data_IF_944371659682
#
_entry.id   IF_944371659682
#
_cell.length_a   1.000
_cell.length_b   1.000
_cell.length_c   1.000
_cell.angle_alpha   90.00
_cell.angle_beta   90.00
_cell.angle_gamma   90.00
#
_symmetry.space_group_name_H-M   'P 1'
#
loop_
_entity.id
_entity.type
_entity.pdbx_description
1 polymer ?
#
# COMPACT_ATOMS: atom_id res chain seq x y z
N UNK A 1 51.82 20.06 -38.08
CA UNK A 1 51.16 19.17 -38.08
C UNK A 1 49.96 19.76 -37.55
N UNK A 2 48.77 20.65 -38.09
CA UNK A 2 47.87 20.97 -37.78
C UNK A 2 46.44 19.80 -37.20
N UNK A 3 46.82 20.18 -35.97
CA UNK A 3 45.17 19.73 -35.55
C UNK A 3 44.13 20.99 -34.67
N UNK A 4 43.40 21.36 -35.41
CA UNK A 4 42.17 21.46 -34.53
C UNK A 4 41.20 20.80 -33.53
N UNK A 5 41.07 21.67 -32.30
CA UNK A 5 40.29 20.60 -31.50
C UNK A 5 38.80 21.64 -31.14
N UNK A 6 37.98 21.50 -31.77
CA UNK A 6 36.46 22.07 -31.24
C UNK A 6 36.14 22.03 -30.05
N UNK A 7 35.48 23.06 -29.69
CA UNK A 7 34.74 23.09 -28.27
C UNK A 7 33.40 22.16 -28.53
N UNK A 8 33.54 21.58 -27.23
CA UNK A 8 31.66 20.76 -26.95
C UNK A 8 31.66 21.33 -25.70
N UNK A 9 30.25 22.01 -25.90
CA UNK A 9 29.62 22.74 -24.41
C UNK A 9 28.72 21.57 -24.07
N UNK A 10 29.01 21.14 -22.86
CA UNK A 10 28.20 20.17 -22.18
C UNK A 10 27.38 21.40 -21.23
N UNK A 11 26.20 20.70 -21.42
CA UNK A 11 24.56 21.51 -20.90
C UNK A 11 24.44 20.54 -19.26
N UNK A 12 23.78 21.29 -18.50
CA UNK A 12 23.56 20.44 -17.50
C UNK A 12 22.22 19.87 -17.75
N UNK A 13 22.39 18.69 -16.66
CA UNK A 13 20.89 17.65 -16.81
C UNK A 13 20.18 18.41 -15.82
N UNK A 14 19.24 18.63 -15.93
CA UNK A 14 17.77 19.40 -15.64
C UNK A 14 17.35 17.86 -14.82
N UNK A 15 17.23 18.01 -13.41
CA UNK A 15 16.54 17.51 -11.89
C UNK A 15 15.23 17.36 -12.44
N UNK A 16 14.48 15.76 -12.96
CA UNK A 16 13.58 15.86 -13.23
C UNK A 16 12.52 15.17 -12.13
N UNK A 17 11.88 16.44 -11.26
CA UNK A 17 11.12 16.55 -10.45
C UNK A 17 9.63 14.93 -10.39
N UNK A 18 10.05 13.87 -10.13
CA UNK A 18 9.00 12.27 -10.05
C UNK A 18 7.63 13.17 -8.70
N UNK A 19 6.87 13.39 -9.78
CA UNK A 19 5.23 13.70 -9.50
C UNK A 19 4.92 12.50 -7.84
N UNK A 20 5.06 13.31 -7.35
CA UNK A 20 4.09 12.46 -5.88
C UNK A 20 2.57 11.65 -6.28
N UNK A 21 2.27 10.82 -6.70
CA UNK A 21 0.92 10.28 -7.27
C UNK A 21 -0.31 10.52 -5.83
N UNK A 22 -1.06 11.47 -6.85
CA UNK A 22 -1.89 11.75 -6.33
C UNK A 22 -3.45 10.46 -5.84
N UNK A 23 -3.29 10.69 -5.23
CA UNK A 23 -4.56 8.89 -4.35
C UNK A 23 -5.79 9.78 -4.74
N UNK A 24 -6.61 8.90 -5.39
CA UNK A 24 -8.22 9.40 -6.17
C UNK A 24 -9.36 8.88 -4.64
N UNK A 25 -9.95 9.04 -4.56
CA UNK A 25 -10.77 8.25 -3.67
C UNK A 25 -12.06 8.05 -4.58
N UNK A 26 -12.36 6.86 -5.16
CA UNK A 26 -14.03 6.15 -5.87
C UNK A 26 -14.94 6.83 -4.67
N UNK A 27 -15.72 7.67 -4.58
CA UNK A 27 -16.95 7.49 -4.33
C UNK A 27 -17.55 6.33 -5.32
N UNK A 28 -18.11 5.36 -4.61
CA UNK A 28 -18.90 4.74 -5.86
C UNK A 28 -20.32 5.15 -5.14
N UNK A 29 -21.16 5.45 -6.36
CA UNK A 29 -22.79 5.77 -6.08
C UNK A 29 -23.56 4.79 -5.54
N UNK A 30 -23.85 5.19 -4.64
CA UNK A 30 -24.83 3.94 -3.63
C UNK A 30 -26.29 4.34 -4.42
N UNK A 31 -26.93 3.58 -5.00
CA UNK A 31 -28.46 3.66 -5.38
C UNK A 31 -28.94 3.07 -3.53
N UNK A 32 -29.73 4.64 -3.23
CA UNK A 32 -30.28 4.46 -2.36
C UNK A 32 -31.31 3.86 -2.38
N UNK A 33 -32.25 2.43 -1.90
CA UNK A 33 -33.51 1.94 -1.96
C UNK A 33 -33.67 2.25 -0.38
N UNK A 34 -34.32 3.39 -0.47
CA UNK A 34 -35.65 3.86 1.21
C UNK A 34 -36.61 2.49 1.32
N UNK A 35 -36.61 1.83 2.29
CA UNK A 35 -37.91 1.73 3.36
C UNK A 35 -38.08 1.48 4.41
N UNK A 36 -38.08 1.96 5.59
CA UNK A 36 -38.12 1.49 6.71
C UNK A 36 -36.73 1.93 7.21
N UNK A 37 -36.97 2.66 9.25
CA UNK A 37 -36.30 3.18 9.47
C UNK A 37 -35.90 2.16 10.48
N UNK A 38 -34.72 2.35 11.64
CA UNK A 38 -33.45 2.77 11.38
C UNK A 38 -32.61 1.89 10.26
N UNK A 39 -32.02 2.79 9.26
CA UNK A 39 -31.25 1.80 8.46
C UNK A 39 -30.17 1.99 9.42
N UNK A 40 -29.80 0.40 9.57
CA UNK A 40 -28.57 0.17 9.74
C UNK A 40 -27.78 0.40 9.21
N UNK A 41 -26.70 1.94 9.68
CA UNK A 41 -25.75 2.45 8.95
C UNK A 41 -24.52 1.78 9.25
N UNK A 42 -24.62 0.11 8.54
CA UNK A 42 -23.46 -0.52 8.01
C UNK A 42 -22.12 0.83 7.72
N UNK A 43 -21.79 1.11 8.31
CA UNK A 43 -20.20 2.38 8.13
C UNK A 43 -20.09 1.56 7.34
N UNK A 44 -19.80 2.27 5.94
CA UNK A 44 -18.99 1.88 4.67
C UNK A 44 -17.69 2.04 5.42
N UNK A 45 -16.65 0.62 5.14
CA UNK A 45 -15.49 1.25 5.30
C UNK A 45 -14.79 1.93 4.63
N UNK A 46 -14.24 3.26 5.28
CA UNK A 46 -13.35 4.12 4.16
C UNK A 46 -11.92 3.29 3.76
N UNK A 47 -12.01 3.23 2.11
CA UNK A 47 -11.31 2.15 1.32
C UNK A 47 -10.55 3.34 0.80
N UNK A 48 -9.38 2.85 0.68
CA UNK A 48 -8.35 3.95 -0.17
C UNK A 48 -7.99 2.78 -1.39
N UNK A 49 -8.10 2.70 -2.58
CA UNK A 49 -7.68 2.22 -4.04
C UNK A 49 -6.75 2.92 -4.32
N UNK A 50 -5.43 2.52 -4.55
CA UNK A 50 -4.05 2.83 -5.10
C UNK A 50 -4.68 2.80 -7.07
N UNK A 51 -4.55 3.64 -7.57
CA UNK A 51 -4.35 3.33 -8.71
C UNK A 51 -2.85 3.10 -9.47
N UNK A 52 -1.80 3.48 -8.83
CA UNK A 52 -0.89 3.10 -8.74
C UNK A 52 -0.33 1.64 -7.34
N UNK A 53 -0.47 0.29 -7.64
CA UNK A 53 0.26 0.20 -6.05
C UNK A 53 1.30 0.16 -5.76
N UNK A 54 1.23 0.33 -4.07
CA UNK A 54 2.59 0.78 -3.04
C UNK A 54 3.51 -0.35 -2.94
N UNK A 55 4.23 -0.46 -3.10
CA UNK A 55 5.50 -1.32 -2.79
C UNK A 55 5.64 -1.57 -1.56
N UNK A 56 5.41 -2.63 -0.57
CA UNK A 56 6.31 -3.32 0.57
C UNK A 56 6.61 -4.21 1.03
N UNK A 57 7.08 -4.45 2.01
CA UNK A 57 7.32 -5.69 2.22
C UNK A 57 6.28 -6.71 3.79
N UNK A 58 6.13 -7.97 3.10
CA UNK A 58 6.05 -8.74 4.12
C UNK A 58 7.06 -9.43 5.22
N UNK A 59 7.02 -9.48 6.66
CA UNK A 59 7.84 -10.33 6.94
C UNK A 59 6.93 -10.93 8.10
N UNK A 60 7.52 -12.23 8.46
CA UNK A 60 6.55 -12.97 9.21
C UNK A 60 7.34 -12.89 10.45
N UNK A 61 6.15 -13.09 11.35
CA UNK A 61 6.44 -12.26 13.53
C UNK A 61 8.19 -13.23 13.81
N UNK A 62 8.49 -14.56 13.34
CA UNK A 62 9.79 -14.81 13.36
C UNK A 62 10.95 -13.93 12.83
N UNK A 63 10.63 -13.41 11.83
CA UNK A 63 11.32 -12.19 11.50
C UNK A 63 12.47 -13.08 10.34
N UNK A 64 12.50 -14.02 9.90
CA UNK A 64 13.37 -14.78 9.80
C UNK A 64 13.65 -14.95 7.72
N UNK A 65 12.38 -14.28 7.22
CA UNK A 65 12.69 -13.68 5.99
C UNK A 65 11.90 -12.99 5.39
N UNK A 66 11.97 -11.92 4.56
CA UNK A 66 10.63 -11.05 3.89
C UNK A 66 10.66 -11.21 2.43
N UNK A 67 9.68 -10.95 2.42
CA UNK A 67 9.23 -10.50 0.86
C UNK A 67 8.44 -9.30 0.30
N UNK A 68 8.82 -9.07 -1.17
CA UNK A 68 8.02 -7.33 -1.70
C UNK A 68 6.57 -8.12 -1.75
N UNK A 69 5.64 -6.98 -1.56
CA UNK A 69 4.51 -7.59 -1.85
C UNK A 69 4.04 -5.84 -2.73
N UNK A 70 2.65 -5.67 -3.13
CA UNK A 70 2.13 -4.81 -3.91
C UNK A 70 0.64 -4.50 -2.52
N UNK A 71 0.68 -3.43 -2.35
CA UNK A 71 -0.51 -2.57 -1.20
C UNK A 71 -1.49 -2.39 -3.11
N UNK A 72 -2.44 -3.11 -2.53
CA UNK A 72 -3.77 -2.34 -3.52
C UNK A 72 -4.68 -1.39 -3.10
N UNK A 73 -5.00 -1.84 -2.14
CA UNK A 73 -6.04 -0.85 -1.00
C UNK A 73 -5.40 -0.82 0.39
N UNK A 74 -6.38 0.05 1.13
CA UNK A 74 -6.03 0.06 2.50
C UNK A 74 -7.60 0.49 3.17
N UNK A 75 -8.05 0.16 3.97
CA UNK A 75 -8.69 0.95 5.09
C UNK A 75 -8.17 0.87 6.67
N UNK A 76 -9.01 1.04 7.29
CA UNK A 76 -8.88 1.66 8.92
C UNK A 76 -8.58 0.44 9.70
N UNK A 77 -9.04 -1.02 9.46
CA UNK A 77 -8.74 -2.37 10.03
C UNK A 77 -8.28 -2.98 9.25
N UNK A 78 -7.87 -2.83 7.50
CA UNK A 78 -6.56 -3.62 7.08
C UNK A 78 -6.43 -3.32 5.38
N UNK A 79 -6.03 -4.75 5.10
CA UNK A 79 -5.47 -3.71 3.25
C UNK A 79 -5.32 -4.92 2.50
N UNK A 80 -5.53 -5.14 1.37
CA UNK A 80 -5.70 -6.02 0.41
C UNK A 80 -4.37 -5.90 -0.24
N UNK A 81 -3.66 -7.00 0.01
CA UNK A 81 -2.31 -6.82 -0.88
C UNK A 81 -2.23 -8.23 -1.90
N UNK A 82 -0.95 -7.81 -2.76
CA UNK A 82 -0.93 -8.66 -3.97
C UNK A 82 0.45 -9.07 -3.54
N UNK A 83 0.56 -10.43 -3.43
CA UNK A 83 1.94 -11.31 -2.38
C UNK A 83 2.35 -12.75 -3.80
N UNK A 84 3.30 -12.92 -3.54
CA UNK A 84 4.28 -14.07 -4.48
C UNK A 84 3.51 -15.56 -4.22
N UNK A 85 3.57 -15.61 -2.80
CA UNK A 85 3.27 -17.04 -1.86
C UNK A 85 2.79 -16.93 -0.53
N UNK A 86 0.98 -16.35 -0.80
CA UNK A 86 -0.30 -16.06 0.21
C UNK A 86 0.52 -17.44 1.57
N UNK A 87 0.38 -18.61 1.12
CA UNK A 87 0.77 -19.16 1.94
C UNK A 87 1.23 -19.45 2.96
N UNK A 88 2.51 -18.64 3.04
CA UNK A 88 3.01 -18.10 4.04
C UNK A 88 3.38 -17.09 5.04
N UNK A 89 1.71 -16.34 4.68
CA UNK A 89 1.84 -15.44 5.35
C UNK A 89 0.35 -15.22 5.95
N UNK A 90 -0.05 -16.11 6.83
CA UNK A 90 -0.83 -16.49 8.04
C UNK A 90 -0.77 -15.05 8.65
N UNK A 91 0.04 -14.80 9.64
CA UNK A 91 0.28 -13.49 10.32
C UNK A 91 1.89 -12.86 10.35
N UNK A 92 1.80 -11.96 9.98
CA UNK A 92 3.19 -11.38 9.44
C UNK A 92 3.34 -9.60 9.85
N UNK A 93 4.33 -9.05 9.72
CA UNK A 93 4.42 -7.95 8.96
C UNK A 93 4.54 -7.02 7.93
N UNK A 94 3.72 -5.97 8.00
CA UNK A 94 3.30 -5.31 6.46
C UNK A 94 4.39 -3.95 6.78
N UNK A 95 5.34 -3.47 6.27
CA UNK A 95 6.29 -2.61 6.61
C UNK A 95 6.42 -1.85 4.96
N UNK A 96 5.81 -0.59 5.17
CA UNK A 96 5.57 0.60 4.11
C UNK A 96 7.40 1.23 4.18
N UNK A 97 8.00 0.88 3.06
CA UNK A 97 9.23 1.56 3.48
C UNK A 97 10.02 2.65 2.21
N UNK A 98 9.39 3.30 2.02
CA UNK A 98 9.74 4.22 0.80
C UNK A 98 9.67 5.65 1.16
N UNK A 99 8.83 5.99 2.50
CA UNK A 99 9.01 6.94 3.42
C UNK A 99 9.90 7.25 4.57
N UNK A 100 10.55 8.69 4.68
CA UNK A 100 11.67 8.71 6.21
C UNK A 100 10.87 8.46 7.38
N UNK A 101 9.46 8.03 7.58
CA UNK A 101 9.61 7.14 9.23
C UNK A 101 8.77 6.03 8.13
N UNK A 102 9.43 5.32 8.63
CA UNK A 102 8.59 3.72 7.86
C UNK A 102 7.41 3.55 8.93
N UNK A 103 6.08 2.93 8.25
CA UNK A 103 5.15 2.52 8.94
C UNK A 103 5.10 0.92 8.54
N UNK A 104 4.48 1.01 9.58
CA UNK A 104 4.53 -0.99 10.10
C UNK A 104 2.97 -1.14 10.79
N UNK A 105 2.52 -2.28 10.67
CA UNK A 105 1.49 -2.71 11.00
C UNK A 105 1.89 -4.50 10.93
N UNK A 106 1.45 -4.98 12.57
CA UNK A 106 0.94 -6.31 12.64
C UNK A 106 -0.57 -6.87 11.74
N UNK A 107 -0.50 -7.66 10.64
CA UNK A 107 -1.41 -8.00 9.74
C UNK A 107 -1.27 -9.79 10.20
N UNK A 108 -3.07 -10.11 10.51
CA UNK A 108 -3.80 -11.15 9.82
C UNK A 108 -4.29 -11.39 8.59
N UNK A 109 -3.73 -12.57 7.81
CA UNK A 109 -4.72 -12.71 6.74
C UNK A 109 -5.93 -13.41 6.65
N UNK A 110 -7.01 -13.10 6.19
CA UNK A 110 -8.58 -13.47 6.37
C UNK A 110 -8.94 -13.95 5.59
N UNK A 111 -8.52 -13.75 4.26
CA UNK A 111 -8.60 -14.63 2.85
C UNK A 111 -7.49 -14.76 1.82
N UNK A 112 -7.51 -15.71 0.96
CA UNK A 112 -6.81 -15.31 -0.16
C UNK A 112 -6.90 -16.01 -1.26
N UNK A 113 -7.17 -14.99 -3.01
CA UNK A 113 -7.92 -15.28 -3.90
C UNK A 113 -6.55 -15.23 -5.31
N UNK A 114 -6.16 -16.36 -5.39
CA UNK A 114 -5.34 -16.51 -6.31
C UNK A 114 -3.80 -15.86 -5.44
N UNK A 115 -3.22 -15.15 -5.85
CA UNK A 115 -2.04 -14.09 -5.55
C UNK A 115 -2.45 -12.91 -4.68
N UNK A 116 -3.86 -12.65 -4.42
CA UNK A 116 -4.02 -11.69 -3.52
C UNK A 116 -4.67 -12.12 -1.97
N UNK A 117 -4.19 -11.65 -1.40
CA UNK A 117 -4.81 -11.59 0.34
C UNK A 117 -5.26 -10.38 0.74
N UNK A 118 -6.65 -10.62 1.77
CA UNK A 118 -7.06 -9.55 2.70
C UNK A 118 -6.35 -10.06 3.83
N UNK A 119 -6.13 -8.85 4.47
CA UNK A 119 -5.59 -8.81 5.43
C UNK A 119 -5.92 -7.92 6.76
N UNK A 120 -6.50 -7.91 8.33
CA UNK A 120 -6.73 -7.38 9.51
C UNK A 120 -5.41 -6.50 10.02
N UNK A 121 -5.53 -5.75 10.00
CA UNK A 121 -4.79 -5.40 11.21
C UNK A 121 -4.69 -5.26 12.42
N UNK A 122 -3.84 -6.16 13.70
CA UNK A 122 -4.13 -6.27 14.63
C UNK A 122 -3.84 -4.91 15.28
N UNK A 123 -4.90 -4.56 16.36
CA UNK A 123 -4.60 -3.62 17.69
C UNK A 123 -3.42 -3.72 18.00
N UNK A 124 -2.41 -2.97 18.04
CA UNK A 124 -1.37 -3.50 19.12
C UNK A 124 -2.01 -2.08 20.58
N UNK A 125 -2.07 -3.26 21.57
CA UNK A 125 -2.51 -2.98 22.70
C UNK A 125 -1.67 -1.37 23.50
N UNK A 126 -0.32 -0.72 22.58
CA UNK A 126 -0.07 0.03 23.26
C UNK A 126 -0.95 1.77 23.18
N UNK A 127 -2.38 1.98 23.06
CA UNK A 127 -2.58 2.71 23.07
C UNK A 127 -3.22 2.72 24.40
N UNK A 128 -3.21 2.22 25.69
CA UNK A 128 -3.65 2.62 26.70
C UNK A 128 -2.63 2.65 27.99
N UNK A 129 -2.29 3.70 27.43
CA UNK A 129 -1.08 4.45 28.54
C UNK A 129 -2.01 5.49 29.08
#
# INVERSE_FOLDING_TARGET
MHHDKAAQKTSPSKSEKVPLARAVVLHEDDKLRTVGFPALHQTETKRVTFATPLYAKCTPIDGVWSTDCLVLSVWDTGAQLQVRRPGDLTEFYLLFTSSFRPVFRQCRRVSACGNVIQVEYQRNQADSL
#
